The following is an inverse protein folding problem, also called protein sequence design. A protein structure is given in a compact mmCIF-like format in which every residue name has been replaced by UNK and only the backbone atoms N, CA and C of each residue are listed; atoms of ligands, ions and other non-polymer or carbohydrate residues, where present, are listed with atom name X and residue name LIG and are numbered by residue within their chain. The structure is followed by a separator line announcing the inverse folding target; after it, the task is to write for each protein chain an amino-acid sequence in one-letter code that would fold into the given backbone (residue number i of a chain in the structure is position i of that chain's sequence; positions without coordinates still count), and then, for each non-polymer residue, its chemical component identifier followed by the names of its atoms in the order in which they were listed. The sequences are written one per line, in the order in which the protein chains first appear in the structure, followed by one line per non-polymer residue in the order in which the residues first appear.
data_IF_758715670023
#
_entry.id   IF_758715670023
#
_cell.length_a   1.000
_cell.length_b   1.000
_cell.length_c   1.000
_cell.angle_alpha   90.00
_cell.angle_beta   90.00
_cell.angle_gamma   90.00
#
_symmetry.space_group_name_H-M   'P 1'
#
loop_
_entity.id
_entity.type
_entity.pdbx_description
1 polymer ?
#
# COMPACT_ATOMS: atom_id res chain seq x y z
N UNK A 1 1.59 -0.07 -15.91
CA UNK A 1 1.29 -0.05 -17.60
C UNK A 1 -0.53 -0.58 -17.33
N UNK A 2 -1.34 -0.25 -18.59
CA UNK A 2 -2.60 -0.08 -18.49
C UNK A 2 -3.41 -1.20 -19.77
N UNK A 3 -3.77 -1.99 -19.62
CA UNK A 3 -4.03 -3.09 -20.45
C UNK A 3 -6.09 -3.22 -20.64
N UNK A 4 -6.39 -3.32 -21.80
CA UNK A 4 -8.14 -3.84 -21.76
C UNK A 4 -8.27 -5.06 -21.11
N UNK A 5 -9.34 -5.12 -20.32
CA UNK A 5 -9.84 -6.38 -19.82
C UNK A 5 -10.24 -7.39 -20.93
N UNK A 6 -10.78 -6.64 -21.88
CA UNK A 6 -10.45 -7.62 -23.13
C UNK A 6 -9.65 -8.47 -23.21
N UNK A 7 -8.11 -8.18 -23.19
CA UNK A 7 -7.13 -8.47 -23.79
C UNK A 7 -7.08 -9.47 -22.76
N UNK A 8 -7.43 -10.09 -21.92
CA UNK A 8 -7.52 -10.82 -21.09
C UNK A 8 -8.61 -12.53 -21.50
N UNK A 9 -9.69 -12.25 -22.11
CA UNK A 9 -11.01 -12.93 -22.45
C UNK A 9 -10.69 -14.35 -22.36
N UNK A 10 -9.76 -14.89 -23.32
CA UNK A 10 -9.61 -16.30 -23.17
C UNK A 10 -8.26 -16.97 -22.87
N UNK A 11 -7.53 -16.95 -21.32
CA UNK A 11 -6.63 -17.52 -20.71
C UNK A 11 -6.62 -19.02 -21.27
N UNK A 12 -5.47 -19.25 -21.36
CA UNK A 12 -4.91 -20.50 -21.45
C UNK A 12 -4.84 -21.30 -20.41
N UNK A 13 -4.60 -22.32 -20.05
CA UNK A 13 -4.31 -23.50 -18.73
C UNK A 13 -2.45 -23.30 -18.79
N UNK A 14 -1.70 -22.73 -19.96
CA UNK A 14 -0.18 -22.34 -19.69
C UNK A 14 -0.41 -21.34 -19.34
N UNK A 15 -1.23 -20.20 -18.94
CA UNK A 15 -1.12 -18.63 -19.08
C UNK A 15 -1.14 -18.03 -20.25
N UNK A 16 -0.95 -16.70 -19.79
CA UNK A 16 -0.63 -15.83 -21.00
C UNK A 16 0.15 -14.38 -20.38
N UNK A 17 1.19 -14.08 -21.30
CA UNK A 17 2.23 -12.99 -20.77
C UNK A 17 0.87 -11.79 -21.12
N UNK A 18 1.31 -10.99 -19.71
CA UNK A 18 0.44 -9.97 -19.53
C UNK A 18 1.27 -8.10 -19.13
N UNK A 19 2.46 -8.43 -19.70
CA UNK A 19 3.90 -7.34 -19.82
C UNK A 19 5.28 -8.53 -19.75
N UNK A 20 5.88 -7.61 -20.28
CA UNK A 20 7.40 -7.46 -20.56
C UNK A 20 8.12 -6.92 -19.63
N UNK A 21 8.73 -7.41 -19.11
CA UNK A 21 9.75 -6.90 -17.64
C UNK A 21 10.94 -6.81 -18.55
N UNK A 22 12.08 -5.65 -17.87
CA UNK A 22 12.80 -5.78 -18.19
C UNK A 22 13.84 -7.06 -17.05
N UNK A 23 15.36 -7.19 -17.15
CA UNK A 23 16.11 -7.65 -16.75
C UNK A 23 16.09 -7.53 -15.19
N UNK A 24 15.87 -8.17 -14.22
CA UNK A 24 15.98 -7.51 -12.40
C UNK A 24 14.64 -7.04 -12.01
N UNK A 25 13.28 -6.55 -13.10
CA UNK A 25 11.75 -5.74 -12.57
C UNK A 25 11.67 -7.25 -12.38
N UNK A 26 10.37 -6.52 -11.47
CA UNK A 26 9.11 -7.45 -11.10
C UNK A 26 7.71 -7.02 -11.08
N UNK A 27 7.03 -7.46 -11.45
CA UNK A 27 5.57 -7.45 -11.18
C UNK A 27 5.02 -7.26 -9.62
N UNK A 28 4.67 -6.07 -9.26
CA UNK A 28 4.62 -5.59 -7.65
C UNK A 28 3.16 -5.76 -7.25
N UNK A 29 2.30 -5.43 -8.01
CA UNK A 29 0.99 -5.42 -8.15
C UNK A 29 0.18 -5.40 -9.62
N UNK A 30 -1.05 -5.69 -9.46
CA UNK A 30 -2.08 -5.19 -10.64
C UNK A 30 -3.72 -4.96 -9.86
N UNK A 31 -4.42 -4.00 -10.31
CA UNK A 31 -5.56 -3.51 -9.78
C UNK A 31 -6.74 -3.13 -11.18
N UNK A 32 -7.48 -3.65 -10.87
CA UNK A 32 -8.68 -3.02 -11.43
C UNK A 32 -9.12 -1.85 -11.68
N UNK A 33 -8.90 -0.99 -13.11
CA UNK A 33 -9.59 0.54 -13.03
C UNK A 33 -10.68 0.58 -14.10
N UNK A 34 -11.81 1.39 -14.10
CA UNK A 34 -12.81 1.66 -14.27
C UNK A 34 -12.20 2.79 -15.78
N UNK A 35 -11.73 3.38 -15.93
CA UNK A 35 -11.03 4.53 -16.96
C UNK A 35 -11.18 5.53 -16.91
N UNK A 36 -11.46 5.70 -15.00
CA UNK A 36 -11.80 7.46 -14.36
C UNK A 36 -11.04 7.57 -13.11
N UNK A 37 -10.30 6.45 -12.50
CA UNK A 37 -9.90 6.37 -11.65
C UNK A 37 -8.46 6.86 -11.62
N UNK A 38 -8.27 7.30 -10.02
CA UNK A 38 -6.67 7.77 -9.73
C UNK A 38 -5.99 6.86 -9.33
N UNK A 39 -4.75 6.56 -9.47
CA UNK A 39 -3.93 5.73 -8.67
C UNK A 39 -2.70 6.60 -7.81
N UNK A 40 -2.05 5.46 -6.85
CA UNK A 40 -0.82 6.11 -5.84
C UNK A 40 -0.17 5.20 -5.80
N UNK A 41 1.26 5.38 -5.89
CA UNK A 41 2.27 4.89 -6.04
C UNK A 41 3.76 5.14 -4.92
N UNK A 42 4.03 4.51 -4.05
CA UNK A 42 4.56 4.42 -3.10
C UNK A 42 5.91 4.14 -2.83
N UNK A 43 6.84 4.71 -3.24
CA UNK A 43 8.22 4.12 -2.57
C UNK A 43 9.12 4.15 -1.36
N UNK A 44 9.97 3.20 -0.68
CA UNK A 44 10.37 2.83 0.33
C UNK A 44 11.25 3.86 1.08
N UNK A 45 11.73 4.64 0.55
CA UNK A 45 12.53 5.87 0.69
C UNK A 45 11.37 7.23 0.76
N UNK A 46 9.57 7.00 1.18
CA UNK A 46 9.13 7.71 1.51
C UNK A 46 8.42 8.45 0.36
N UNK A 47 8.58 8.36 -0.50
CA UNK A 47 7.70 9.69 -1.81
C UNK A 47 6.45 8.80 -2.22
N UNK A 48 5.29 9.38 -2.53
CA UNK A 48 3.99 8.98 -2.92
C UNK A 48 3.81 9.95 -3.66
N UNK A 49 2.84 9.22 -5.15
CA UNK A 49 2.63 10.06 -6.24
C UNK A 49 1.34 9.53 -6.37
N UNK A 50 0.44 10.31 -6.42
CA UNK A 50 -1.07 10.67 -6.94
C UNK A 50 -1.31 11.05 -8.19
N UNK A 51 -2.11 9.91 -9.45
CA UNK A 51 -2.03 10.82 -10.68
C UNK A 51 -3.34 9.89 -11.29
N UNK A 52 -3.90 11.16 -12.24
CA UNK A 52 -5.23 9.76 -12.85
C UNK A 52 -4.90 8.93 -13.96
N UNK A 53 -5.51 7.38 -13.87
CA UNK A 53 -4.96 6.51 -14.78
C UNK A 53 -5.31 6.94 -16.19
N UNK A 54 -5.41 7.86 -16.50
CA UNK A 54 -5.76 8.34 -17.66
C UNK A 54 -4.61 9.16 -18.48
N UNK A 55 -3.61 9.80 -17.43
CA UNK A 55 -2.29 9.77 -18.23
C UNK A 55 -1.53 8.85 -18.43
N UNK A 56 -2.21 7.59 -18.40
CA UNK A 56 -1.32 5.89 -19.06
C UNK A 56 -2.51 5.87 -19.94
N UNK A 57 -1.99 5.93 -21.37
CA UNK A 57 -2.78 4.87 -22.29
C UNK A 57 -2.98 3.30 -22.30
N UNK A 58 -4.06 3.30 -22.97
CA UNK A 58 -3.81 1.35 -22.61
C UNK A 58 -3.33 1.00 -24.11
N UNK A 59 -2.48 -0.42 -23.70
CA UNK A 59 -1.57 -0.55 -24.68
C UNK A 59 -1.92 -1.95 -24.38
N UNK A 60 -1.85 -2.93 -25.71
CA UNK A 60 -1.51 -4.33 -25.48
C UNK A 60 -0.75 -5.25 -24.39
N UNK A 61 -0.51 -6.39 -24.03
CA UNK A 61 0.04 -6.86 -23.54
C UNK A 61 1.15 -7.41 -23.06
N UNK A 62 1.56 -7.46 -24.60
CA UNK A 62 3.45 -7.38 -24.46
C UNK A 62 4.52 -6.07 -24.72
N UNK A 63 3.64 -5.08 -24.21
CA UNK A 63 4.00 -3.45 -24.16
C UNK A 63 4.82 -3.66 -22.78
N UNK A 64 6.20 -3.06 -22.45
CA UNK A 64 6.40 -3.16 -21.23
C UNK A 64 5.86 -2.01 -20.49
N UNK A 65 5.51 -0.83 -20.76
CA UNK A 65 4.57 0.27 -19.81
C UNK A 65 5.31 1.72 -20.19
N UNK A 66 4.74 2.20 -19.30
CA UNK A 66 5.05 3.48 -19.36
C UNK A 66 5.70 3.91 -17.36
N UNK A 67 6.79 5.21 -17.30
CA UNK A 67 7.32 5.38 -16.18
C UNK A 67 6.14 5.76 -15.35
N UNK A 68 5.58 5.60 -14.25
CA UNK A 68 4.48 6.25 -13.02
C UNK A 68 5.49 6.99 -12.44
N UNK A 69 6.37 6.56 -11.95
CA UNK A 69 7.15 7.51 -10.86
C UNK A 69 8.16 7.74 -11.38
N UNK A 70 8.85 8.71 -11.03
CA UNK A 70 10.71 8.98 -11.17
C UNK A 70 11.43 8.39 -9.64
N UNK A 71 11.62 7.38 -9.64
CA UNK A 71 12.67 6.73 -8.40
C UNK A 71 14.08 7.99 -8.56
N UNK A 72 14.88 7.79 -7.75
CA UNK A 72 15.67 8.42 -7.06
C UNK A 72 16.80 7.38 -6.90
N UNK A 73 18.28 7.43 -7.20
CA UNK A 73 19.45 6.26 -7.19
C UNK A 73 18.51 5.41 -5.73
N UNK A 74 18.87 3.95 -5.69
CA UNK A 74 18.68 3.07 -5.06
C UNK A 74 17.30 3.17 -4.22
N UNK A 75 16.31 3.87 -4.49
CA UNK A 75 14.75 4.05 -4.82
C UNK A 75 13.91 2.73 -4.88
N UNK A 76 13.07 1.93 -4.40
CA UNK A 76 12.34 1.66 -5.42
C UNK A 76 10.55 1.53 -4.71
N UNK A 77 9.51 1.00 -5.88
CA UNK A 77 8.27 0.90 -4.83
C UNK A 77 7.84 -0.01 -4.72
N UNK A 78 7.60 0.24 -3.41
CA UNK A 78 7.00 -0.57 -2.25
C UNK A 78 4.96 -1.04 -2.63
N UNK A 79 4.49 0.40 -2.61
CA UNK A 79 3.07 -0.11 -3.03
C UNK A 79 2.50 0.60 -4.66
N UNK A 80 1.57 0.20 -4.97
CA UNK A 80 0.58 0.59 -5.98
C UNK A 80 -0.69 0.81 -5.53
N UNK A 81 -1.67 1.19 -5.59
CA UNK A 81 -2.97 0.83 -4.77
C UNK A 81 -3.72 2.43 -5.60
N UNK A 82 -5.38 2.03 -5.98
CA UNK A 82 -6.38 2.90 -6.64
C UNK A 82 -7.12 3.60 -5.20
N UNK A 83 -7.05 4.85 -5.58
CA UNK A 83 -7.55 5.96 -5.00
C UNK A 83 -9.09 5.70 -4.64
N UNK A 84 -9.37 5.64 -3.13
CA UNK A 84 -10.88 5.37 -2.83
C UNK A 84 -11.62 6.49 -2.48
N UNK A 85 -12.64 6.76 -2.61
CA UNK A 85 -13.49 7.96 -2.11
C UNK A 85 -13.13 7.92 -0.37
N UNK A 86 -13.26 9.28 0.13
CA UNK A 86 -12.74 9.34 1.53
C UNK A 86 -11.88 8.99 2.28
N UNK A 87 -10.98 8.01 1.52
CA UNK A 87 -10.38 7.08 2.14
C UNK A 87 -8.87 8.00 2.83
N UNK A 88 -7.59 6.81 3.53
CA UNK A 88 -6.54 7.38 3.67
C UNK A 88 -5.91 6.69 2.68
N UNK A 89 -4.27 6.88 2.98
CA UNK A 89 -3.38 6.16 2.99
C UNK A 89 -2.73 5.48 3.92
N UNK A 90 -2.72 4.14 4.45
CA UNK A 90 -1.75 3.60 6.08
C UNK A 90 -0.39 3.76 5.32
N UNK A 91 0.16 3.73 5.86
CA UNK A 91 2.17 3.47 5.46
C UNK A 91 2.42 2.75 6.78
N UNK A 92 3.41 1.52 6.69
CA UNK A 92 3.44 1.17 7.88
C UNK A 92 5.51 1.00 7.21
N UNK A 93 6.32 0.94 8.23
CA UNK A 93 7.55 0.51 7.95
C UNK A 93 8.29 -0.47 8.59
N UNK A 94 9.96 -0.58 7.98
CA UNK A 94 9.83 -2.05 8.29
C UNK A 94 10.36 -2.40 9.98
N UNK A 95 10.76 -1.44 10.70
CA UNK A 95 10.92 -1.13 12.37
C UNK A 95 8.77 -1.17 12.86
N UNK A 96 8.25 -1.23 12.39
CA UNK A 96 6.62 -1.25 12.81
C UNK A 96 6.38 0.23 12.99
N UNK A 97 7.00 1.01 12.38
CA UNK A 97 5.64 2.19 12.63
C UNK A 97 4.82 2.17 11.62
N UNK A 98 3.63 3.27 11.69
CA UNK A 98 2.95 3.45 10.94
C UNK A 98 2.24 4.54 11.43
N UNK A 99 1.27 5.17 10.26
CA UNK A 99 -0.06 6.24 10.00
C UNK A 99 -0.87 5.73 9.34
N UNK A 100 -2.16 6.70 9.49
CA UNK A 100 -2.84 6.93 8.18
C UNK A 100 -2.93 8.45 8.01
N UNK A 101 -2.46 8.60 6.71
CA UNK A 101 -3.03 10.59 6.07
C UNK A 101 -4.58 10.09 4.95
N UNK A 102 -4.67 10.93 5.21
CA UNK A 102 -6.33 11.47 4.62
C UNK A 102 -5.57 11.46 3.08
N UNK A 103 -6.57 10.67 2.16
CA UNK A 103 -5.81 10.84 0.74
C UNK A 103 -5.98 12.53 0.03
N UNK A 104 -7.02 13.27 0.54
CA UNK A 104 -6.90 14.81 0.43
C UNK A 104 -5.30 15.35 -0.05
N UNK A 105 -4.51 14.99 0.89
CA UNK A 105 -3.40 15.53 1.41
C UNK A 105 -2.76 15.38 0.28
N UNK A 106 -2.68 14.36 -0.48
CA UNK A 106 -1.85 13.77 -1.77
C UNK A 106 -3.01 14.42 -3.18
N UNK A 107 -2.52 15.71 -3.29
CA UNK A 107 -2.98 16.03 -4.53
C UNK A 107 -2.81 15.56 -5.82
N UNK A 108 -3.20 15.10 -6.86
CA UNK A 108 -3.36 14.82 -8.04
C UNK A 108 -2.15 15.38 -8.81
N UNK A 109 -1.33 14.80 -8.99
CA UNK A 109 -0.23 15.37 -9.77
C UNK A 109 -0.04 15.07 -11.13
N UNK A 110 1.12 15.34 -12.31
CA UNK A 110 1.37 14.43 -13.21
C UNK A 110 1.95 13.35 -13.07
N UNK A 111 2.19 12.14 -13.84
CA UNK A 111 3.13 11.06 -14.08
C UNK A 111 4.38 10.76 -14.07
N UNK A 112 5.50 10.05 -13.84
CA UNK A 112 6.76 10.75 -13.88
C UNK A 112 7.45 11.60 -13.14
N UNK A 113 6.62 12.05 -12.41
CA UNK A 113 7.27 12.97 -11.66
C UNK A 113 8.10 12.43 -9.86
N UNK A 114 8.48 13.04 -9.01
CA UNK A 114 9.32 12.81 -7.79
C UNK A 114 8.26 11.89 -6.79
N UNK A 115 7.07 12.56 -6.95
CA UNK A 115 5.87 12.67 -6.16
C UNK A 115 6.53 13.72 -5.46
N UNK A 116 5.82 13.02 -3.88
CA UNK A 116 5.79 14.17 -2.36
C UNK A 116 6.08 13.33 -1.49
N UNK A 117 6.80 13.71 -0.54
CA UNK A 117 7.04 12.82 1.01
C UNK A 117 5.70 12.28 1.35
N UNK A 118 5.67 11.39 2.00
CA UNK A 118 4.65 10.68 2.72
C UNK A 118 5.03 10.05 4.02
N UNK A 119 6.13 10.06 4.44
CA UNK A 119 6.38 10.08 5.95
C UNK A 119 7.99 10.75 6.04
N UNK A 120 7.97 10.89 7.66
CA UNK A 120 9.38 11.67 7.43
C UNK A 120 10.72 11.38 7.09
N UNK A 121 10.97 11.70 5.91
CA UNK A 121 12.38 11.43 5.43
C UNK A 121 13.63 11.18 6.08
N UNK A 122 14.01 12.50 7.11
CA UNK A 122 14.90 11.99 8.18
C UNK A 122 14.82 11.89 9.15
N UNK A 123 13.76 11.21 9.76
CA UNK A 123 13.73 9.94 10.41
C UNK A 123 13.36 8.56 10.01
N UNK A 124 13.86 7.91 8.69
CA UNK A 124 14.10 6.84 7.96
C UNK A 124 15.09 5.83 8.49
N UNK A 125 16.46 6.24 9.37
CA UNK A 125 17.48 5.39 10.12
C UNK A 125 16.47 5.39 11.49
N UNK A 126 15.40 5.78 12.12
CA UNK A 126 15.22 6.00 13.26
C UNK A 126 14.24 4.82 13.55
N UNK A 127 12.89 5.28 12.07
CA UNK A 127 12.05 4.03 11.83
C UNK A 127 11.42 3.16 10.78
N UNK A 128 13.09 3.18 10.19
CA UNK A 128 13.39 1.92 8.81
C UNK A 128 12.27 2.37 7.98
N UNK A 129 12.94 2.05 6.15
CA UNK A 129 12.15 1.95 4.89
C UNK A 129 10.25 1.90 5.27
N UNK A 130 9.44 2.21 4.01
CA UNK A 130 8.45 1.62 4.07
C UNK A 130 8.68 0.40 3.68
N UNK A 131 7.41 -0.36 4.03
CA UNK A 131 7.82 -1.98 4.34
C UNK A 131 6.72 -1.94 3.26
N UNK A 132 5.29 -1.37 3.46
CA UNK A 132 4.18 -1.47 2.74
C UNK A 132 3.26 -0.37 2.89
N UNK A 133 2.22 -0.25 1.46
CA UNK A 133 1.50 1.05 2.00
C UNK A 133 0.45 0.53 1.45
N UNK A 134 -1.46 0.91 1.59
CA UNK A 134 -2.51 0.46 1.14
C UNK A 134 -3.21 1.88 1.18
N UNK A 135 -4.61 1.94 0.25
CA UNK A 135 -5.52 2.63 0.73
C UNK A 135 -6.38 1.68 1.04
N UNK A 136 -6.85 2.77 2.14
CA UNK A 136 -7.89 1.85 3.09
C UNK A 136 -9.12 2.64 3.56
N UNK A 137 -9.75 2.11 4.33
CA UNK A 137 -11.04 2.70 4.90
C UNK A 137 -11.42 2.35 6.50
N UNK A 138 -11.58 3.44 7.04
CA UNK A 138 -12.19 3.80 8.31
C UNK A 138 -12.71 2.07 9.39
N UNK A 139 -13.18 1.59 8.49
CA UNK A 139 -13.63 0.39 9.21
C UNK A 139 -13.15 -1.15 8.14
N UNK A 140 -12.19 -0.59 7.90
CA UNK A 140 -11.22 -2.01 7.47
C UNK A 140 -10.19 -2.24 9.06
N UNK A 141 -10.17 -4.14 8.58
CA UNK A 141 -8.82 -4.24 9.65
C UNK A 141 -7.85 -4.88 8.47
N UNK A 142 -6.48 -4.76 9.64
CA UNK A 142 -4.87 -4.86 8.93
C UNK A 142 -4.63 -5.82 9.59
N UNK A 143 -4.14 -6.67 8.79
CA UNK A 143 -2.63 -7.68 9.92
C UNK A 143 -1.16 -7.24 8.85
N UNK A 144 -0.51 -6.88 9.89
CA UNK A 144 1.14 -7.19 9.84
C UNK A 144 1.84 -8.34 10.55
N UNK A 145 2.73 -8.62 9.49
CA UNK A 145 3.35 -9.66 9.84
C UNK A 145 5.18 -9.30 9.61
N UNK A 146 5.68 -9.98 10.84
CA UNK A 146 7.32 -10.04 10.76
C UNK A 146 8.17 -10.75 9.59
N UNK A 147 8.95 -10.92 9.58
CA UNK A 147 9.85 -11.73 8.87
C UNK A 147 10.40 -13.10 9.26
N UNK A 148 10.22 -12.73 10.68
CA UNK A 148 9.90 -13.75 11.82
C UNK A 148 9.04 -14.47 11.92
N UNK A 149 7.88 -13.97 11.08
CA UNK A 149 6.50 -14.82 11.42
C UNK A 149 5.51 -14.26 12.67
N UNK A 150 6.14 -12.96 13.28
CA UNK A 150 5.02 -12.57 14.75
C UNK A 150 3.84 -11.98 13.84
N UNK A 151 2.47 -12.36 14.02
CA UNK A 151 1.51 -11.44 12.90
C UNK A 151 0.63 -10.93 14.04
N UNK A 152 0.11 -9.32 13.83
CA UNK A 152 -1.00 -8.77 14.72
C UNK A 152 -2.09 -8.41 13.82
N UNK A 153 -3.17 -8.44 14.26
CA UNK A 153 -4.17 -7.75 13.69
C UNK A 153 -4.55 -6.78 14.21
N UNK A 154 -4.72 -5.58 13.70
CA UNK A 154 -5.35 -3.88 14.02
C UNK A 154 -6.77 -3.42 13.24
N UNK A 155 -7.54 -2.67 14.38
CA UNK A 155 -9.16 -2.26 13.26
C UNK A 155 -7.75 -0.74 13.03
N UNK A 156 -8.31 -0.23 11.69
CA UNK A 156 -7.71 0.56 11.34
C UNK A 156 -7.96 1.93 12.09
N UNK A 157 -9.18 1.79 12.43
CA UNK A 157 -9.84 3.05 13.41
C UNK A 157 -9.02 3.82 14.59
N UNK A 158 -8.31 2.17 15.26
CA UNK A 158 -7.49 2.44 16.25
C UNK A 158 -5.46 3.08 15.77
N UNK A 159 -5.67 3.12 14.40
CA UNK A 159 -4.86 3.81 13.82
C UNK A 159 -4.53 5.06 14.04
N UNK A 160 -3.00 5.49 14.18
CA UNK A 160 -3.11 6.98 14.33
C UNK A 160 -3.16 7.65 13.30
N UNK A 161 -4.42 8.64 13.20
CA UNK A 161 -3.87 9.33 11.80
C UNK A 161 -3.25 10.88 12.47
N UNK A 162 -2.38 10.98 11.09
CA UNK A 162 -1.25 12.22 10.97
C UNK A 162 -0.90 13.52 9.46
N UNK A 163 -0.11 13.80 9.55
CA UNK A 163 0.20 14.34 8.00
C UNK A 163 1.17 13.77 7.34
N UNK A 164 1.33 14.01 6.33
CA UNK A 164 2.03 13.27 5.32
C UNK A 164 3.36 13.13 5.68
N UNK A 165 4.17 14.15 6.51
CA UNK A 165 5.32 14.34 6.19
C UNK A 165 5.85 14.02 7.96
N UNK A 166 5.07 13.07 8.87
CA UNK A 166 5.22 12.77 10.20
C UNK A 166 5.81 11.63 10.17
N UNK A 167 6.52 11.12 11.22
CA UNK A 167 7.41 9.80 11.89
C UNK A 167 6.11 8.57 11.88
N UNK A 168 4.79 8.73 12.28
CA UNK A 168 3.64 8.17 12.81
C UNK A 168 3.97 7.61 14.02
N UNK A 169 3.24 6.15 14.72
CA UNK A 169 3.56 5.77 16.23
C UNK A 169 4.10 4.17 15.93
N UNK A 170 4.38 3.27 16.29
CA UNK A 170 4.21 2.26 16.87
C UNK A 170 3.05 1.64 16.44
N UNK A 171 2.71 0.48 15.19
CA UNK A 171 1.91 -0.71 15.55
C UNK A 171 2.24 -1.74 15.91
N UNK A 172 3.78 -2.05 16.06
CA UNK A 172 4.20 -3.25 16.02
C UNK A 172 4.99 -2.57 16.42
N UNK A 173 6.34 -3.52 17.61
CA UNK A 173 7.99 -3.66 17.61
C UNK A 173 8.61 -4.87 17.30
N UNK A 174 8.87 -4.77 16.10
CA UNK A 174 9.85 -6.15 16.21
C UNK A 174 10.84 -6.37 16.87
N UNK A 175 11.29 -7.97 17.26
CA UNK A 175 12.33 -7.80 17.89
C UNK A 175 13.76 -7.98 17.04
N UNK A 176 14.58 -7.40 17.84
CA UNK A 176 16.14 -7.08 17.58
C UNK A 176 16.23 -8.44 16.47
N UNK A 177 16.82 -7.72 14.83
CA UNK A 177 16.91 -8.85 14.11
C UNK A 177 15.74 -9.18 13.19
N UNK A 178 14.59 -8.70 13.96
CA UNK A 178 13.21 -8.82 12.91
C UNK A 178 13.10 -7.39 12.58
N UNK A 179 11.91 -7.35 11.21
CA UNK A 179 11.07 -6.40 10.54
C UNK A 179 10.11 -6.90 10.06
N UNK A 180 9.30 -5.89 9.75
CA UNK A 180 8.00 -5.93 9.50
C UNK A 180 8.16 -6.19 8.35
N UNK A 181 7.38 -7.80 6.97
CA UNK A 181 7.78 -7.79 5.89
C UNK A 181 6.43 -7.64 5.20
N UNK A 182 5.34 -7.68 5.96
CA UNK A 182 3.84 -7.34 5.31
C UNK A 182 2.99 -7.07 5.83
N UNK A 183 1.86 -6.49 5.09
CA UNK A 183 0.77 -5.87 5.39
C UNK A 183 -0.53 -6.26 4.36
N UNK A 184 -1.57 -6.56 5.26
CA UNK A 184 -2.66 -7.17 4.56
C UNK A 184 -3.94 -6.38 4.72
N UNK A 185 -4.60 -5.93 3.54
CA UNK A 185 -5.59 -4.76 4.04
C UNK A 185 -7.21 -6.34 4.30
N UNK A 186 -7.81 -5.85 5.25
CA UNK A 186 -9.10 -6.94 4.65
C UNK A 186 -10.41 -5.92 5.36
N UNK A 187 -10.81 -5.87 3.80
CA UNK A 187 -12.20 -5.06 4.07
C UNK A 187 -13.10 -5.00 4.65
N UNK A 188 -13.85 -3.82 4.94
CA UNK A 188 -15.08 -4.27 6.10
C UNK A 188 -16.46 -5.46 5.27
N UNK A 189 -16.43 -4.73 3.93
CA UNK A 189 -17.45 -5.87 2.84
C UNK A 189 -16.66 -7.48 2.82
N UNK A 190 -15.13 -7.40 2.83
CA UNK A 190 -14.78 -8.63 2.53
C UNK A 190 -15.12 -9.62 3.69
N UNK A 191 -14.92 -8.89 5.40
CA UNK A 191 -15.34 -9.72 6.69
C UNK A 191 -17.00 -9.94 6.40
N UNK A 192 -17.53 -8.98 5.97
CA UNK A 192 -19.18 -9.00 5.81
C UNK A 192 -19.33 -10.32 5.27
N UNK A 193 -18.65 -10.83 4.00
CA UNK A 193 -19.08 -11.81 2.51
C UNK A 193 -18.21 -13.11 3.46
N UNK A 194 -17.36 -13.06 4.23
CA UNK A 194 -16.47 -14.40 5.30
C UNK A 194 -17.36 -14.62 6.37
N UNK A 195 -18.91 -13.74 6.54
CA UNK A 195 -19.89 -14.53 7.48
C UNK A 195 -19.26 -13.99 8.93
N UNK A 196 -18.23 -12.67 9.20
CA UNK A 196 -18.01 -12.26 10.33
C UNK A 196 -19.52 -10.86 10.85
N UNK A 197 -19.82 -11.31 12.03
CA UNK A 197 -20.62 -10.41 12.35
C UNK A 197 -19.64 -8.96 12.92
N UNK A 198 -19.90 -7.66 12.63
CA UNK A 198 -19.61 -6.70 13.11
C UNK A 198 -20.18 -6.40 14.63
N UNK A 199 -20.10 -7.65 15.26
CA UNK A 199 -20.88 -7.57 16.68
C UNK A 199 -19.89 -6.84 17.79
N UNK A 200 -19.89 -5.79 18.65
CA UNK A 200 -19.31 -5.24 19.63
C UNK A 200 -18.25 -6.16 20.16
N UNK A 201 -16.95 -5.49 20.66
CA UNK A 201 -15.71 -5.59 21.48
C UNK A 201 -16.80 -6.89 22.44
N UNK A 202 -16.84 -8.04 22.52
CA UNK A 202 -16.33 -8.39 23.21
C UNK A 202 -14.46 -8.50 24.17
N UNK A 203 -14.76 -8.34 25.02
CA UNK A 203 -13.91 -7.60 26.52
C UNK A 203 -12.74 -8.02 25.73
N UNK A 204 -11.44 -8.16 25.39
CA UNK A 204 -10.52 -8.81 25.05
C UNK A 204 -9.71 -8.30 26.57
N UNK A 205 -9.75 -9.59 27.26
CA UNK A 205 -8.74 -9.13 28.77
C UNK A 205 -7.59 -8.14 28.31
N UNK A 206 -7.14 -7.67 29.55
CA UNK A 206 -6.05 -6.77 29.37
C UNK A 206 -4.88 -7.37 29.29
N UNK A 207 -4.40 -6.72 28.21
CA UNK A 207 -2.49 -7.70 27.96
C UNK A 207 -1.90 -6.62 29.24
N UNK A 208 -0.92 -7.23 29.80
CA UNK A 208 -0.14 -7.26 30.41
C UNK A 208 0.58 -5.73 30.24
N UNK A 209 0.99 -5.02 31.48
CA UNK A 209 1.47 -3.48 31.23
C UNK A 209 2.86 -3.41 30.76
N UNK A 210 3.53 -3.43 30.20
CA UNK A 210 4.74 -3.46 29.48
C UNK A 210 5.48 -2.70 31.15
N UNK A 211 6.33 -3.09 31.61
CA UNK A 211 7.18 -2.48 32.19
C UNK A 211 8.28 -1.94 31.73
#
# INVERSE_FOLDING_TARGET
KRVSMEEFASVRPSGLIALNLDEGDTLGWARLTSGKDEIIIVTENGQALRFSETKVRAMGRQAAGVNGIKLKAGDIVTSMDVIEKDGTLLVVTTKGFGKQTPLKEYSPKGRATSGIATIDQKAIKEIGKIAAARVVQKDDDLTIMTANGVAIRLKLKDVKQSGRATRGVHLIKPQEGDSVASMARISAEDLKKAGASVEEAEKVEEQPKLV
#
